data_IF_778366908353
#
_entry.id   IF_778366908353
#
_cell.length_a   1.000
_cell.length_b   1.000
_cell.length_c   1.000
_cell.angle_alpha   90.00
_cell.angle_beta   90.00
_cell.angle_gamma   90.00
#
_symmetry.space_group_name_H-M   'P 1'
#
loop_
_entity.id
_entity.type
_entity.pdbx_description
1 polymer ?
#
# COMPACT_ATOMS: atom_id res chain seq x y z
N UNK A 1 5.68 -10.39 -6.15
CA UNK A 1 5.71 -10.13 -7.55
C UNK A 1 4.68 -8.62 -7.57
N UNK A 2 5.78 -7.92 -8.26
CA UNK A 2 5.25 -6.49 -8.33
C UNK A 2 5.25 -6.08 -9.74
N UNK A 3 4.21 -5.98 -10.50
CA UNK A 3 3.63 -5.80 -11.90
C UNK A 3 3.36 -4.17 -11.48
N UNK A 4 4.79 -3.91 -12.77
CA UNK A 4 5.02 -2.70 -13.58
C UNK A 4 4.10 -2.57 -14.83
N UNK A 5 3.14 -1.92 -14.80
CA UNK A 5 2.56 -1.20 -15.41
C UNK A 5 3.36 -0.22 -16.41
N UNK A 6 3.35 -0.50 -17.29
CA UNK A 6 3.93 0.71 -18.40
C UNK A 6 3.34 1.44 -19.26
N UNK A 7 2.93 1.91 -19.09
CA UNK A 7 2.26 3.60 -19.95
C UNK A 7 2.77 4.76 -20.06
N UNK A 8 3.67 5.08 -21.65
CA UNK A 8 4.24 6.36 -21.32
C UNK A 8 3.43 7.52 -21.95
N UNK A 9 3.17 8.53 -20.85
CA UNK A 9 3.59 10.33 -21.82
C UNK A 9 4.41 10.92 -21.09
N UNK A 10 5.12 11.54 -21.62
CA UNK A 10 5.94 12.89 -20.96
C UNK A 10 5.73 13.04 -19.78
N UNK A 11 6.47 12.40 -18.50
CA UNK A 11 6.75 13.21 -17.25
C UNK A 11 7.68 12.24 -16.53
N UNK A 12 9.21 12.61 -17.25
CA UNK A 12 10.43 12.08 -17.16
C UNK A 12 10.88 11.49 -15.41
N UNK A 13 9.74 12.42 -14.47
CA UNK A 13 10.73 12.18 -13.08
C UNK A 13 9.94 12.17 -12.12
N UNK A 14 8.48 12.03 -12.61
CA UNK A 14 6.86 11.43 -12.01
C UNK A 14 6.96 10.15 -11.54
N UNK A 15 6.73 9.31 -10.26
CA UNK A 15 7.01 7.43 -10.01
C UNK A 15 5.11 7.81 -9.20
N UNK A 16 4.64 6.57 -9.81
CA UNK A 16 3.55 6.12 -10.06
C UNK A 16 3.60 5.26 -8.47
N UNK A 17 2.74 5.45 -7.42
CA UNK A 17 2.31 4.91 -6.34
C UNK A 17 0.65 4.39 -6.14
N UNK A 18 1.13 3.03 -6.35
CA UNK A 18 -0.65 2.26 -6.39
C UNK A 18 -0.86 1.24 -5.23
N UNK A 19 -1.99 1.80 -4.51
CA UNK A 19 -3.05 1.02 -3.20
C UNK A 19 -3.95 0.39 -4.07
N UNK A 20 -4.44 -0.80 -3.45
CA UNK A 20 -5.42 -1.85 -3.41
C UNK A 20 -6.07 -1.74 -2.25
N UNK A 21 -7.25 -1.45 -1.87
CA UNK A 21 -7.82 -1.52 -0.95
C UNK A 21 -9.65 -2.48 -0.65
N UNK A 22 -9.39 -3.86 -0.03
CA UNK A 22 -10.12 -4.48 0.27
C UNK A 22 -11.50 -3.72 1.13
N UNK A 23 -12.46 -3.63 0.17
CA UNK A 23 -13.96 -3.16 0.42
C UNK A 23 -14.99 -4.20 0.93
N UNK A 24 -15.95 -3.84 1.75
CA UNK A 24 -16.81 -4.96 1.42
C UNK A 24 -17.73 -4.99 -0.14
N UNK A 25 -17.40 -4.10 -1.01
CA UNK A 25 -18.00 -3.98 -2.28
C UNK A 25 -17.14 -4.79 -3.51
N UNK A 26 -15.81 -4.89 -2.68
CA UNK A 26 -14.61 -5.68 -3.76
C UNK A 26 -13.56 -4.73 -3.29
N UNK A 27 -12.27 -4.80 -4.51
CA UNK A 27 -11.16 -4.13 -4.62
C UNK A 27 -11.27 -3.02 -4.68
N UNK A 28 -10.54 -1.60 -4.58
CA UNK A 28 -10.57 -0.41 -5.08
C UNK A 28 -9.46 -0.24 -5.50
N UNK A 29 -8.73 0.24 -6.39
CA UNK A 29 -7.50 0.39 -6.58
C UNK A 29 -7.47 1.76 -6.61
N UNK A 30 -6.54 2.83 -6.48
CA UNK A 30 -5.94 4.38 -6.06
C UNK A 30 -4.38 4.32 -6.73
N UNK A 31 -4.65 5.10 -7.74
CA UNK A 31 -3.20 5.51 -8.07
C UNK A 31 -2.55 6.83 -8.30
N UNK A 32 -1.33 7.20 -7.30
CA UNK A 32 -0.92 8.68 -6.61
C UNK A 32 0.26 8.81 -7.64
N UNK A 33 0.41 9.89 -8.31
CA UNK A 33 1.29 10.62 -8.79
C UNK A 33 2.56 11.14 -7.98
N UNK A 34 3.75 10.57 -7.94
CA UNK A 34 4.66 11.32 -7.01
C UNK A 34 5.48 11.63 -7.73
N UNK A 35 5.88 13.33 -7.41
CA UNK A 35 6.80 14.05 -7.45
C UNK A 35 8.43 13.36 -7.44
N UNK A 36 8.59 12.90 -6.35
CA UNK A 36 9.95 12.66 -6.00
C UNK A 36 10.00 10.94 -5.84
N UNK A 37 11.17 10.78 -6.11
CA UNK A 37 11.92 9.65 -5.93
C UNK A 37 12.19 9.29 -4.13
N UNK A 38 12.22 9.91 -3.57
CA UNK A 38 12.00 10.46 -1.74
C UNK A 38 10.93 9.99 -1.59
N UNK A 39 9.90 10.96 -2.22
CA UNK A 39 8.30 10.67 -1.67
C UNK A 39 8.10 8.98 -1.76
N UNK A 40 8.24 8.98 -3.00
CA UNK A 40 8.16 7.21 -3.23
C UNK A 40 8.54 6.26 -2.54
N UNK A 41 9.60 6.61 -2.18
CA UNK A 41 10.59 5.55 -1.05
C UNK A 41 9.84 5.56 0.33
N UNK A 42 9.27 7.01 0.70
CA UNK A 42 9.20 7.77 1.94
C UNK A 42 7.67 6.72 2.23
N UNK A 43 6.64 7.09 1.47
CA UNK A 43 5.32 6.68 1.15
C UNK A 43 5.30 5.19 1.27
N UNK A 44 6.22 4.63 0.53
CA UNK A 44 6.28 3.07 0.56
C UNK A 44 6.72 2.36 1.42
N UNK A 45 7.83 2.62 2.46
CA UNK A 45 7.95 2.68 3.80
C UNK A 45 7.15 2.53 4.63
N UNK A 46 6.62 3.95 4.93
CA UNK A 46 5.30 4.02 5.99
C UNK A 46 4.22 3.33 5.47
N UNK A 47 3.39 2.70 4.39
CA UNK A 47 2.72 2.23 4.34
C UNK A 47 2.73 0.54 4.66
N UNK A 48 4.15 0.35 4.24
CA UNK A 48 4.47 -0.91 4.82
C UNK A 48 4.24 -1.54 6.18
N UNK A 49 4.89 -0.45 6.55
CA UNK A 49 4.93 -0.59 8.64
C UNK A 49 3.78 -0.40 9.08
N UNK A 50 2.99 0.32 8.42
CA UNK A 50 1.41 0.87 8.79
C UNK A 50 0.85 -0.55 9.09
N UNK A 51 0.66 -1.18 7.83
CA UNK A 51 0.23 -2.69 6.80
C UNK A 51 0.28 -3.86 8.31
N UNK A 52 2.00 -3.83 8.08
CA UNK A 52 2.62 -4.68 9.09
C UNK A 52 2.12 -4.50 10.64
N UNK A 53 1.94 -4.00 11.18
CA UNK A 53 1.14 -3.01 12.59
C UNK A 53 0.13 -3.70 11.95
N UNK A 54 -0.91 -3.15 11.70
CA UNK A 54 -2.10 -3.57 11.47
C UNK A 54 -2.09 -5.33 11.74
N UNK A 55 -1.46 -6.03 11.10
CA UNK A 55 -1.33 -7.07 10.67
C UNK A 55 -1.34 -8.20 12.33
N UNK A 56 -0.41 -7.00 12.78
CA UNK A 56 0.21 -7.68 14.35
C UNK A 56 -1.27 -7.64 15.32
N UNK A 57 -1.10 -6.95 15.16
CA UNK A 57 -2.48 -6.12 16.22
C UNK A 57 -3.35 -7.00 15.98
N UNK A 58 -3.92 -7.75 15.02
CA UNK A 58 -5.51 -8.34 14.52
C UNK A 58 -4.67 -9.28 14.79
N UNK A 59 -3.48 -9.70 14.90
CA UNK A 59 -3.08 -11.18 15.23
C UNK A 59 -3.23 -11.59 16.48
N UNK A 60 -2.58 -10.80 17.39
CA UNK A 60 -2.84 -10.38 18.94
C UNK A 60 -4.42 -10.12 19.33
N UNK A 61 -5.51 -9.70 18.68
CA UNK A 61 -6.47 -9.74 18.93
C UNK A 61 -7.53 -11.06 18.81
N UNK A 62 -7.08 -11.31 17.68
CA UNK A 62 -7.45 -12.85 17.06
C UNK A 62 -7.43 -13.89 18.30
N UNK A 63 -5.89 -14.15 19.11
CA UNK A 63 -4.91 -14.94 19.37
C UNK A 63 -5.82 -14.87 21.12
N UNK A 64 -5.95 -13.95 21.78
CA UNK A 64 -6.60 -12.97 22.95
C UNK A 64 -8.23 -13.74 23.06
N UNK A 65 -9.10 -13.60 21.66
CA UNK A 65 -10.60 -14.20 21.74
C UNK A 65 -10.50 -15.43 21.78
N UNK A 66 -9.63 -16.50 21.09
CA UNK A 66 -9.79 -18.05 21.71
C UNK A 66 -9.06 -18.78 22.72
N UNK A 67 -8.69 -17.14 23.83
CA UNK A 67 -8.03 -17.35 24.87
C UNK A 67 -8.78 -17.97 25.91
N UNK A 68 -10.07 -16.86 26.04
CA UNK A 68 -10.96 -17.46 26.92
C UNK A 68 -12.37 -18.25 26.83
#
# INVERSE_FOLDING_TARGET
>A
LVHSTRDSVNDADASLLSLRVGTKFGVVSHTFRVETKADLTYWTKAISQCLQSAVVRTKEAVFRMFKN
#
